data_IF_322938659283
#
_entry.id   IF_322938659283
#
_cell.length_a   1.000
_cell.length_b   1.000
_cell.length_c   1.000
_cell.angle_alpha   90.00
_cell.angle_beta   90.00
_cell.angle_gamma   90.00
#
_symmetry.space_group_name_H-M   'P 1'
#
loop_
_entity.id
_entity.type
_entity.pdbx_description
1 polymer ?
#
# COMPACT_ATOMS: atom_id res chain seq x y z
N UNK A 1 -23.90 -15.76 23.61
CA UNK A 1 -23.62 -15.43 22.41
C UNK A 1 -22.43 -15.49 21.77
N UNK A 2 -22.03 -15.38 21.37
CA UNK A 2 -20.87 -15.23 20.47
C UNK A 2 -20.10 -14.40 21.37
N UNK A 3 -20.16 -13.68 22.49
CA UNK A 3 -19.03 -13.19 22.78
C UNK A 3 -17.49 -13.15 22.24
N UNK A 4 -17.54 -14.54 22.74
CA UNK A 4 -15.88 -14.71 22.62
C UNK A 4 -15.10 -14.65 21.30
N UNK A 5 -16.13 -15.10 20.42
CA UNK A 5 -15.99 -15.10 18.65
C UNK A 5 -15.74 -14.15 18.41
N UNK A 6 -17.15 -13.12 18.60
CA UNK A 6 -17.19 -11.87 17.83
C UNK A 6 -15.63 -10.76 18.93
N UNK A 7 -15.23 -11.34 20.10
CA UNK A 7 -14.21 -10.43 20.30
C UNK A 7 -13.18 -10.70 19.57
N UNK A 8 -12.73 -12.19 19.56
CA UNK A 8 -11.58 -12.52 18.21
C UNK A 8 -11.50 -11.92 17.26
N UNK A 9 -12.59 -11.94 16.43
CA UNK A 9 -12.91 -11.03 15.02
C UNK A 9 -12.54 -9.97 15.09
N UNK A 10 -13.09 -8.98 15.98
CA UNK A 10 -12.97 -7.35 16.56
C UNK A 10 -11.59 -7.17 16.82
N UNK A 11 -10.99 -8.30 17.49
CA UNK A 11 -9.42 -7.79 17.76
C UNK A 11 -8.39 -8.33 16.34
N UNK A 12 -8.43 -9.15 15.16
CA UNK A 12 -7.91 -9.25 14.06
C UNK A 12 -8.45 -8.62 13.11
N UNK A 13 -9.49 -7.69 13.11
CA UNK A 13 -9.80 -6.46 12.29
C UNK A 13 -9.17 -5.42 12.84
N UNK A 14 -8.92 -5.24 13.87
CA UNK A 14 -7.93 -3.82 14.44
C UNK A 14 -6.62 -4.11 14.11
N UNK A 15 -6.45 -5.08 14.05
CA UNK A 15 -4.83 -5.49 13.29
C UNK A 15 -4.75 -4.27 12.10
N UNK A 16 -5.62 -4.03 11.53
CA UNK A 16 -5.48 -3.34 10.02
C UNK A 16 -5.94 -2.38 10.42
N UNK A 17 -6.34 -1.59 11.96
CA UNK A 17 -6.71 -0.35 12.01
C UNK A 17 -6.05 0.81 11.80
N UNK A 18 -5.91 2.22 10.85
CA UNK A 18 -5.29 3.18 10.53
C UNK A 18 -4.17 3.61 11.75
N UNK A 19 -5.00 3.60 12.98
CA UNK A 19 -4.54 4.40 14.00
C UNK A 19 -3.44 3.68 14.54
N UNK A 20 -3.07 2.38 14.14
CA UNK A 20 -1.61 1.80 13.72
C UNK A 20 -0.73 2.59 13.29
N UNK A 21 -0.57 3.33 12.25
CA UNK A 21 0.17 4.29 12.25
C UNK A 21 0.76 5.10 13.22
N UNK A 22 0.06 5.16 14.50
CA UNK A 22 0.77 6.28 15.16
C UNK A 22 1.67 5.74 16.24
N UNK A 23 1.58 4.22 16.14
CA UNK A 23 2.94 3.42 16.63
C UNK A 23 4.31 3.83 15.76
N UNK A 24 4.26 4.18 14.70
CA UNK A 24 5.17 4.55 13.87
C UNK A 24 6.43 4.85 14.69
N UNK A 25 5.74 5.99 15.59
CA UNK A 25 6.76 6.74 16.37
C UNK A 25 7.42 5.75 17.67
N UNK A 26 6.64 4.86 17.98
CA UNK A 26 7.60 4.22 18.80
C UNK A 26 8.54 3.22 18.09
N UNK A 27 8.36 2.69 16.82
CA UNK A 27 9.49 2.61 15.98
C UNK A 27 10.66 3.02 15.79
N UNK A 28 10.00 4.20 15.79
CA UNK A 28 11.38 5.19 15.34
C UNK A 28 11.89 5.55 16.48
N UNK A 29 11.55 5.35 17.97
CA UNK A 29 12.12 5.76 19.33
C UNK A 29 12.88 4.49 19.24
N UNK A 30 13.01 2.94 18.63
CA UNK A 30 13.55 1.93 19.50
C UNK A 30 14.64 1.46 17.67
N UNK A 31 14.42 2.28 16.62
CA UNK A 31 14.76 2.15 15.88
C UNK A 31 15.61 3.12 14.86
N UNK A 32 15.92 4.53 15.34
CA UNK A 32 15.94 5.75 15.20
C UNK A 32 16.59 5.73 13.65
N UNK A 33 17.78 5.21 13.81
CA UNK A 33 18.88 5.52 12.39
C UNK A 33 17.85 4.86 11.11
N UNK A 34 17.69 3.38 11.23
CA UNK A 34 16.73 2.74 10.21
C UNK A 34 15.35 3.58 10.00
N UNK A 35 14.63 4.12 10.72
CA UNK A 35 13.42 5.14 10.53
C UNK A 35 13.39 6.33 9.74
N UNK A 36 14.97 6.88 10.60
CA UNK A 36 15.23 8.30 9.58
C UNK A 36 15.33 7.04 8.43
N UNK A 37 16.54 6.50 7.47
CA UNK A 37 17.00 6.22 6.52
C UNK A 37 15.32 6.04 5.61
N UNK A 38 15.13 5.29 6.38
CA UNK A 38 13.36 5.14 5.45
C UNK A 38 12.83 6.02 5.28
N UNK A 39 12.52 6.66 6.13
CA UNK A 39 11.67 8.00 5.61
C UNK A 39 12.49 8.52 4.86
N UNK A 40 13.00 9.27 4.75
CA UNK A 40 14.56 9.85 3.96
C UNK A 40 14.22 9.49 2.66
N UNK A 41 14.37 8.14 1.77
CA UNK A 41 13.85 6.95 1.33
C UNK A 41 12.68 7.70 0.29
N UNK A 42 11.71 6.43 1.54
CA UNK A 42 10.53 7.01 0.67
C UNK A 42 10.22 8.27 0.23
N UNK A 43 10.19 9.53 1.19
CA UNK A 43 10.17 10.90 0.71
C UNK A 43 10.83 11.29 -0.41
N UNK A 44 12.03 10.92 -0.23
CA UNK A 44 12.88 11.09 -1.98
C UNK A 44 12.25 10.50 -2.97
N UNK A 45 11.62 8.99 -3.19
CA UNK A 45 11.19 8.64 -3.84
C UNK A 45 9.76 8.97 -4.43
N UNK A 46 8.87 9.56 -3.70
CA UNK A 46 7.77 10.14 -3.94
C UNK A 46 7.61 11.54 -4.32
N UNK A 47 8.77 12.56 -4.23
CA UNK A 47 9.61 13.44 -4.82
C UNK A 47 8.64 13.78 -5.70
N UNK A 48 8.48 15.30 -6.17
CA UNK A 48 8.22 15.53 -7.39
C UNK A 48 9.46 15.32 -8.38
N UNK A 49 9.39 15.05 -9.68
CA UNK A 49 10.37 14.20 -10.45
C UNK A 49 9.79 14.33 -12.11
N UNK A 50 10.94 13.33 -12.65
CA UNK A 50 10.45 13.49 -14.20
C UNK A 50 9.31 12.91 -14.04
N UNK A 51 8.31 11.70 -13.40
CA UNK A 51 7.13 11.60 -13.20
C UNK A 51 6.41 12.53 -11.98
N UNK A 52 5.33 13.16 -12.85
CA UNK A 52 4.27 14.08 -11.55
C UNK A 52 4.10 13.30 -10.19
N UNK A 53 3.69 13.56 -8.90
CA UNK A 53 3.56 13.47 -7.62
C UNK A 53 2.46 12.51 -7.60
N UNK A 54 1.25 13.03 -8.68
CA UNK A 54 -0.49 12.23 -8.90
C UNK A 54 0.31 11.28 -9.41
N UNK A 55 0.83 10.62 -10.09
CA UNK A 55 0.95 9.56 -11.22
C UNK A 55 1.82 8.65 -10.21
N UNK A 56 2.66 8.85 -9.14
CA UNK A 56 3.38 8.43 -8.39
C UNK A 56 2.87 7.83 -7.56
N UNK A 57 1.77 8.59 -6.77
CA UNK A 57 1.03 7.71 -5.82
C UNK A 57 -0.23 6.86 -6.53
N UNK A 58 -0.69 7.10 -7.58
CA UNK A 58 -0.86 5.99 -8.28
C UNK A 58 -0.23 4.95 -8.23
N UNK A 59 0.98 5.05 -8.78
CA UNK A 59 1.99 3.89 -9.23
C UNK A 59 1.95 3.21 -7.51
N UNK A 60 2.04 3.95 -6.44
CA UNK A 60 2.34 3.68 -4.80
C UNK A 60 0.67 3.00 -4.33
N UNK A 61 -0.54 3.35 -5.34
CA UNK A 61 -1.87 2.68 -4.86
C UNK A 61 -1.44 1.42 -5.38
N UNK A 62 -0.86 0.96 -6.82
CA UNK A 62 -1.24 -0.33 -7.38
C UNK A 62 -0.04 -1.19 -7.23
N UNK A 63 0.80 -0.75 -6.24
CA UNK A 63 2.16 -1.58 -5.32
C UNK A 63 1.36 -2.17 -4.29
N UNK A 64 0.49 -1.25 -3.17
CA UNK A 64 -0.20 -1.53 -2.16
C UNK A 64 -1.05 -2.58 -2.59
N UNK A 65 -2.07 -2.37 -3.61
CA UNK A 65 -3.51 -3.36 -4.33
C UNK A 65 -2.72 -5.03 -4.22
N UNK A 66 -1.25 -4.87 -4.58
CA UNK A 66 -0.75 -6.58 -4.61
C UNK A 66 0.26 -6.59 -3.25
N UNK A 67 0.52 -5.79 -2.88
CA UNK A 67 1.33 -6.14 -1.25
C UNK A 67 0.44 -6.33 -0.34
N UNK A 68 -0.78 -5.95 -0.79
CA UNK A 68 -2.00 -5.98 0.51
C UNK A 68 -2.05 -4.93 1.63
N UNK A 69 -1.83 -4.03 1.12
CA UNK A 69 -1.48 -3.18 2.39
C UNK A 69 -2.28 -2.35 2.58
N UNK A 70 -3.08 -2.29 3.35
CA UNK A 70 -4.33 -1.75 3.78
C UNK A 70 -3.56 -0.01 4.14
N UNK A 71 -3.19 0.09 5.17
CA UNK A 71 -2.58 1.42 5.40
C UNK A 71 -1.99 2.09 4.12
N UNK A 72 -1.33 1.64 3.03
CA UNK A 72 -0.74 2.00 2.63
C UNK A 72 -1.95 2.54 1.14
N UNK A 73 -2.99 1.55 1.04
CA UNK A 73 -4.25 1.46 0.15
C UNK A 73 -4.70 3.09 0.85
N UNK A 74 -5.01 3.56 2.05
CA UNK A 74 -5.45 4.14 2.28
C UNK A 74 -4.68 5.72 2.66
N UNK A 75 -3.83 5.80 2.42
CA UNK A 75 -3.23 7.17 2.78
C UNK A 75 -2.45 7.48 1.40
N UNK A 76 -2.38 6.92 0.35
CA UNK A 76 -1.97 6.71 -0.80
C UNK A 76 -2.93 7.01 -1.87
N UNK A 77 -4.27 6.65 -1.43
CA UNK A 77 -5.47 6.89 -2.42
C UNK A 77 -6.14 8.41 -2.10
N UNK A 78 -6.13 8.46 -0.60
CA UNK A 78 -6.39 10.05 -0.08
C UNK A 78 -5.23 10.72 -1.01
N UNK A 79 -4.36 10.91 -0.70
CA UNK A 79 -3.05 11.89 -1.26
C UNK A 79 -3.70 11.61 -3.28
N UNK A 80 -3.55 10.73 -3.84
CA UNK A 80 -3.55 10.40 -4.95
C UNK A 80 -5.20 11.64 -5.84
N UNK A 81 -6.15 11.38 -4.76
CA UNK A 81 -7.83 12.41 -4.90
C UNK A 81 -7.32 13.56 -4.70
N UNK A 82 -6.29 14.11 -3.48
CA UNK A 82 -6.13 15.65 -3.29
C UNK A 82 -5.23 16.23 -4.42
N UNK A 83 -4.43 15.31 -5.10
CA UNK A 83 -3.78 15.64 -6.22
C UNK A 83 -4.56 15.53 -7.78
N UNK A 84 -6.01 15.26 -7.48
CA UNK A 84 -6.79 15.66 -8.80
C UNK A 84 -7.06 14.19 -9.75
N UNK A 85 -6.49 13.32 -8.75
CA UNK A 85 -6.68 11.70 -9.68
C UNK A 85 -8.12 11.53 -9.23
N UNK A 86 -8.90 10.99 -10.71
CA UNK A 86 -10.01 10.33 -10.71
C UNK A 86 -10.40 9.07 -10.64
N UNK A 87 -11.72 8.95 -10.57
CA UNK A 87 -12.23 7.91 -10.31
C UNK A 87 -11.82 6.61 -11.66
N UNK A 88 -12.20 7.00 -12.80
CA UNK A 88 -11.01 6.58 -13.73
C UNK A 88 -9.47 5.81 -13.79
N UNK A 89 -8.76 6.87 -13.72
CA UNK A 89 -7.74 6.73 -13.33
C UNK A 89 -7.35 5.85 -12.54
N UNK A 90 -8.41 6.07 -11.09
CA UNK A 90 -7.80 5.10 -9.90
C UNK A 90 -8.08 3.70 -10.40
N UNK A 91 -9.60 3.34 -10.99
CA UNK A 91 -10.00 2.31 -11.85
C UNK A 91 -9.31 1.72 -12.72
N UNK A 92 -8.24 2.35 -13.40
CA UNK A 92 -7.21 1.92 -14.40
C UNK A 92 -5.83 1.08 -13.90
N UNK A 93 -5.60 2.33 -12.86
CA UNK A 93 -4.22 1.21 -12.11
C UNK A 93 -4.88 0.22 -11.42
N UNK A 94 -6.19 0.10 -10.69
CA UNK A 94 -6.15 -1.41 -10.17
C UNK A 94 -6.34 -2.51 -11.10
N UNK A 95 -6.56 -2.14 -12.57
CA UNK A 95 -6.39 -3.29 -13.32
C UNK A 95 -4.93 -3.28 -13.57
N UNK A 96 -4.35 -2.32 -14.02
CA UNK A 96 -2.96 -2.76 -14.19
C UNK A 96 -2.30 -3.44 -13.17
N UNK A 97 -2.31 -3.27 -12.13
CA UNK A 97 -2.01 -4.04 -10.77
C UNK A 97 -2.52 -5.27 -11.00
N UNK A 98 -4.24 -5.84 -11.61
CA UNK A 98 -4.34 -7.04 -12.04
C UNK A 98 -3.62 -7.88 -12.69
N UNK A 99 -3.89 -7.34 -14.00
CA UNK A 99 -2.83 -7.55 -15.02
C UNK A 99 -1.36 -7.95 -15.05
N UNK A 100 -0.63 -7.20 -14.47
CA UNK A 100 0.67 -7.81 -14.25
C UNK A 100 0.61 -9.03 -13.20
N UNK A 101 -0.33 -8.83 -11.79
CA UNK A 101 -0.49 -9.84 -11.55
C UNK A 101 -0.52 -11.33 -11.88
N UNK A 102 -1.80 -10.93 -12.77
CA UNK A 102 -2.14 -12.47 -13.50
C UNK A 102 -1.17 -12.24 -14.77
N UNK A 103 -0.20 -11.97 -14.98
CA UNK A 103 0.60 -12.10 -16.07
C UNK A 103 2.07 -12.66 -15.84
N UNK A 104 2.47 -11.93 -14.31
CA UNK A 104 3.52 -12.87 -13.93
C UNK A 104 3.35 -14.30 -13.24
N UNK A 105 1.91 -14.35 -12.63
CA UNK A 105 1.71 -15.96 -12.62
C UNK A 105 1.35 -16.98 -14.07
N UNK A 106 1.13 -16.57 -15.11
CA UNK A 106 0.76 -17.13 -16.36
C UNK A 106 2.51 -17.76 -16.78
N UNK A 107 2.72 -16.58 -16.81
CA UNK A 107 4.48 -16.49 -17.23
C UNK A 107 5.46 -17.39 -16.20
N UNK A 108 5.73 -17.09 -15.19
CA UNK A 108 6.10 -17.88 -13.77
C UNK A 108 5.29 -19.37 -14.22
N UNK A 109 4.19 -19.23 -14.69
CA UNK A 109 3.73 -20.76 -14.57
C UNK A 109 4.12 -22.08 -15.88
N UNK A 110 5.05 -21.11 -16.66
CA UNK A 110 5.85 -21.91 -17.69
C UNK A 110 6.89 -22.93 -16.67
N UNK A 111 7.59 -22.42 -16.41
CA UNK A 111 8.57 -23.09 -15.20
C UNK A 111 7.86 -24.50 -14.99
N UNK A 112 6.52 -24.56 -14.88
CA UNK A 112 6.00 -26.42 -14.11
C UNK A 112 5.49 -26.79 -15.68
N UNK A 113 5.79 -26.37 -17.15
CA UNK A 113 5.27 -27.09 -18.23
C UNK A 113 7.24 -28.11 -18.61
N UNK A 114 6.85 -29.01 -19.25
CA UNK A 114 8.09 -29.75 -20.13
C UNK A 114 7.79 -29.53 -21.49
#
# INVERSE_FOLDING_TARGET
MTNATTTGMEQATNLYDITNLEKMKTLATHASEGMKAFVAFDKAALAPGAIPVKYKELMAMAVAFTTQCPYCIELHTNKARELGASDPEIAESVLVAAALRAGAAITHGTHSMK
#
